data_IF_094767637937
#
_entry.id   IF_094767637937
#
_cell.length_a   1.000
_cell.length_b   1.000
_cell.length_c   1.000
_cell.angle_alpha   90.00
_cell.angle_beta   90.00
_cell.angle_gamma   90.00
#
_symmetry.space_group_name_H-M   'P 1'
#
loop_
_entity.id
_entity.type
_entity.pdbx_description
1 polymer ?
#
# COMPACT_ATOMS: atom_id res chain seq x y z
N UNK A 1 13.07 -13.95 6.65
CA UNK A 1 11.68 -13.57 6.12
C UNK A 1 11.30 -13.46 4.75
N UNK A 2 10.46 -15.23 3.97
CA UNK A 2 10.53 -14.37 2.92
C UNK A 2 9.23 -13.67 2.53
N UNK A 3 9.42 -12.80 1.07
CA UNK A 3 8.34 -12.16 0.73
C UNK A 3 8.60 -12.89 -0.63
N UNK A 4 7.34 -12.31 -1.33
CA UNK A 4 7.00 -12.45 -3.01
C UNK A 4 7.09 -11.13 -3.85
N UNK A 5 7.70 -11.32 -4.70
CA UNK A 5 7.62 -10.01 -5.76
C UNK A 5 6.55 -10.12 -6.81
N UNK A 6 6.05 -9.22 -6.95
CA UNK A 6 4.73 -8.91 -8.50
C UNK A 6 5.82 -9.65 -9.74
N UNK A 7 4.75 -10.50 -10.31
CA UNK A 7 5.37 -10.78 -11.98
C UNK A 7 5.50 -9.79 -12.70
N UNK A 8 4.82 -8.70 -12.70
CA UNK A 8 4.22 -7.12 -13.38
C UNK A 8 4.64 -6.25 -13.10
N UNK A 9 6.06 -5.59 -13.32
CA UNK A 9 6.50 -4.50 -12.93
C UNK A 9 6.36 -3.15 -13.98
N UNK A 10 5.83 -2.19 -13.28
CA UNK A 10 5.87 -1.00 -14.22
C UNK A 10 7.25 -0.45 -14.56
N UNK A 11 7.58 -0.54 -16.09
CA UNK A 11 9.07 0.02 -16.54
C UNK A 11 9.30 1.25 -15.66
N UNK A 12 10.85 1.51 -15.41
CA UNK A 12 11.30 2.90 -14.73
C UNK A 12 10.66 3.13 -13.31
N UNK A 13 10.63 1.73 -12.63
CA UNK A 13 9.58 1.91 -11.16
C UNK A 13 10.72 1.55 -9.86
N UNK A 14 11.39 1.70 -9.35
CA UNK A 14 11.55 1.63 -8.43
C UNK A 14 11.08 1.67 -7.29
N UNK A 15 10.75 0.65 -6.60
CA UNK A 15 10.36 0.24 -4.80
C UNK A 15 11.07 0.78 -3.59
N UNK A 16 12.54 0.45 -3.98
CA UNK A 16 13.74 0.87 -3.10
C UNK A 16 13.50 2.78 -2.96
N UNK A 17 13.50 3.28 -4.22
CA UNK A 17 13.42 5.13 -4.27
C UNK A 17 12.71 5.20 -3.39
N UNK A 18 11.43 4.93 -3.95
CA UNK A 18 9.78 5.42 -3.78
C UNK A 18 10.16 5.10 -1.83
N UNK A 19 10.54 4.03 -1.29
CA UNK A 19 10.50 3.79 -0.03
C UNK A 19 12.04 4.57 1.03
N UNK A 20 12.78 5.08 0.48
CA UNK A 20 13.64 5.61 0.47
C UNK A 20 13.10 7.52 0.41
N UNK A 21 12.03 7.69 -0.05
CA UNK A 21 11.62 9.10 -0.61
C UNK A 21 10.76 9.13 0.85
N UNK A 22 9.65 7.97 1.12
CA UNK A 22 9.04 8.02 2.57
C UNK A 22 9.64 7.86 3.69
N UNK A 23 10.49 7.35 3.59
CA UNK A 23 11.38 7.14 5.11
C UNK A 23 11.93 8.97 5.48
N UNK A 24 12.62 9.50 4.07
CA UNK A 24 13.03 11.06 3.92
C UNK A 24 11.70 12.06 4.58
N UNK A 25 10.67 11.43 3.99
CA UNK A 25 9.34 12.16 4.08
C UNK A 25 9.07 12.44 5.75
N UNK A 26 9.20 10.95 5.58
CA UNK A 26 8.72 10.44 7.92
C UNK A 26 9.84 11.13 8.51
N UNK A 27 10.85 11.35 8.16
CA UNK A 27 12.39 12.14 9.05
C UNK A 27 12.01 13.65 9.07
N UNK A 28 11.36 14.15 7.82
CA UNK A 28 11.76 16.02 7.89
C UNK A 28 10.48 15.93 9.07
N UNK A 29 9.12 15.26 8.91
CA UNK A 29 7.63 16.07 9.39
C UNK A 29 7.49 14.63 10.37
N UNK A 30 7.96 14.11 11.02
CA UNK A 30 8.00 12.66 12.32
C UNK A 30 6.77 12.68 12.79
N UNK A 31 5.34 12.90 12.40
CA UNK A 31 4.15 13.40 12.04
C UNK A 31 3.48 12.23 11.41
N UNK A 32 2.49 11.37 12.10
CA UNK A 32 1.31 10.55 11.73
C UNK A 32 0.67 10.91 10.86
N UNK A 33 0.27 11.65 11.09
CA UNK A 33 -0.93 12.78 10.33
C UNK A 33 0.00 13.31 9.19
N UNK A 34 0.61 13.72 9.53
CA UNK A 34 1.49 14.91 7.99
C UNK A 34 1.98 13.79 7.18
N UNK A 35 2.28 12.78 7.48
CA UNK A 35 2.97 11.38 6.43
C UNK A 35 1.73 11.33 5.71
N UNK A 36 0.63 10.56 6.75
CA UNK A 36 -0.47 10.05 6.36
C UNK A 36 -1.49 10.98 4.92
N UNK A 37 -1.27 12.22 5.42
CA UNK A 37 -1.67 13.06 4.24
C UNK A 37 -1.30 13.33 3.10
N UNK A 38 0.46 13.83 3.07
CA UNK A 38 1.21 13.45 2.13
C UNK A 38 0.94 11.99 1.26
N UNK A 39 1.19 10.97 1.99
CA UNK A 39 0.83 9.52 1.65
C UNK A 39 -0.33 9.57 1.05
N UNK A 40 -1.34 9.60 1.25
CA UNK A 40 -2.90 9.84 0.90
C UNK A 40 -3.07 10.62 -0.26
N UNK A 41 -2.42 11.37 -0.35
CA UNK A 41 -2.00 12.47 -2.06
C UNK A 41 -1.71 11.25 -3.46
N UNK A 42 -0.66 10.80 -2.79
CA UNK A 42 0.53 9.97 -3.19
C UNK A 42 -0.47 8.47 -4.26
N UNK A 43 -1.21 7.83 -3.45
CA UNK A 43 -1.74 6.56 -3.70
C UNK A 43 -2.67 6.41 -3.91
N UNK A 44 -4.02 7.76 -3.63
CA UNK A 44 -5.26 8.04 -3.48
C UNK A 44 -5.87 7.79 -4.93
N UNK A 45 -7.17 7.61 -5.60
CA UNK A 45 -7.33 7.62 -7.01
C UNK A 45 -7.05 8.76 -7.63
N UNK A 46 -6.35 8.18 -8.56
CA UNK A 46 -5.62 9.28 -9.66
C UNK A 46 -4.70 10.01 -9.23
N UNK A 47 -4.10 9.28 -8.21
CA UNK A 47 -2.44 10.15 -7.77
C UNK A 47 -1.59 8.93 -8.59
N UNK A 48 -0.14 9.64 -8.47
CA UNK A 48 0.59 9.51 -8.81
C UNK A 48 0.99 8.08 -8.83
N UNK A 49 0.96 7.47 -7.99
CA UNK A 49 0.93 5.90 -7.47
C UNK A 49 0.10 4.94 -8.03
N UNK A 50 -1.05 5.90 -8.36
CA UNK A 50 -2.33 4.64 -8.51
C UNK A 50 -1.74 3.82 -9.90
N UNK A 51 -1.15 2.95 -10.17
CA UNK A 51 -0.72 1.80 -10.81
C UNK A 51 -1.92 1.83 -11.38
N UNK A 52 -2.34 0.88 -10.93
CA UNK A 52 -3.91 -0.24 -11.41
C UNK A 52 -4.65 0.60 -12.78
N UNK A 53 -5.03 2.19 -12.29
CA UNK A 53 -5.37 3.24 -13.09
C UNK A 53 -4.79 3.31 -14.57
N UNK A 54 -3.14 2.92 -14.60
CA UNK A 54 -2.45 3.43 -15.72
C UNK A 54 -2.54 1.97 -16.45
N UNK A 55 -2.42 0.92 -15.94
CA UNK A 55 -2.03 -0.38 -16.61
C UNK A 55 -3.37 -1.38 -14.85
N UNK A 56 -4.77 -1.69 -15.57
CA UNK A 56 -4.95 -3.02 -14.52
C UNK A 56 -4.12 -4.68 -14.43
N UNK A 57 -2.64 -4.71 -15.09
CA UNK A 57 -2.24 -5.56 -14.86
C UNK A 57 -1.02 -5.60 -13.74
N UNK A 58 -1.11 -3.74 -13.60
CA UNK A 58 0.08 -3.57 -11.79
C UNK A 58 -1.16 -3.11 -10.79
N UNK A 59 -2.19 -4.04 -11.07
CA UNK A 59 -2.79 -3.89 -9.78
C UNK A 59 -1.59 -4.61 -8.29
N UNK A 60 -1.26 -5.82 -8.72
CA UNK A 60 -0.55 -6.68 -7.64
C UNK A 60 0.78 -5.71 -7.55
N UNK A 61 1.53 -5.11 -7.77
CA UNK A 61 2.56 -4.21 -7.94
C UNK A 61 2.22 -2.93 -7.17
N UNK A 62 1.16 -2.45 -7.42
CA UNK A 62 0.17 -1.31 -6.78
C UNK A 62 -0.22 -1.83 -5.35
N UNK A 63 -0.24 -2.51 -5.17
CA UNK A 63 -0.54 -3.23 -3.53
C UNK A 63 0.39 -3.54 -2.93
N UNK A 64 1.73 -3.86 -3.58
CA UNK A 64 2.92 -4.16 -3.05
C UNK A 64 3.58 -3.08 -2.99
N UNK A 65 3.77 -2.10 -3.53
CA UNK A 65 4.15 -0.99 -3.34
C UNK A 65 3.52 -0.01 -2.57
N UNK A 66 2.21 0.13 -2.44
CA UNK A 66 1.56 1.00 -1.42
C UNK A 66 1.97 0.32 0.17
N UNK A 67 2.21 -1.29 0.29
CA UNK A 67 2.34 -1.53 1.57
C UNK A 67 4.25 -1.39 2.13
N UNK A 68 4.80 -1.62 0.63
CA UNK A 68 6.15 -1.23 1.52
C UNK A 68 6.46 0.12 1.38
N UNK A 69 6.01 0.87 0.81
CA UNK A 69 6.21 2.59 1.14
C UNK A 69 5.44 3.24 2.04
N UNK A 70 4.70 2.52 2.68
CA UNK A 70 3.54 2.96 3.75
C UNK A 70 4.37 2.54 4.76
N UNK A 71 4.77 1.19 4.57
CA UNK A 71 5.87 0.92 6.16
C UNK A 71 7.37 1.67 6.29
N UNK A 72 7.77 2.08 4.84
CA UNK A 72 9.17 2.49 4.78
C UNK A 72 9.00 4.37 5.64
N UNK A 73 7.37 4.51 5.29
CA UNK A 73 6.81 5.90 5.85
C UNK A 73 6.09 5.53 7.42
N UNK A 74 6.69 4.75 8.57
CA UNK A 74 6.34 4.32 9.95
C UNK A 74 5.15 3.91 9.92
N UNK A 75 4.01 3.65 8.85
CA UNK A 75 2.73 3.18 8.71
C UNK A 75 2.67 1.60 9.44
N UNK A 76 1.85 1.79 9.96
CA UNK A 76 1.48 0.49 11.07
C UNK A 76 0.83 -1.08 9.98
N UNK A 77 1.14 -1.74 9.84
CA UNK A 77 0.32 -3.16 8.69
C UNK A 77 -1.14 -2.65 9.35
N UNK A 78 -1.43 -2.87 10.67
CA UNK A 78 -3.19 -2.87 10.77
C UNK A 78 -3.65 -1.51 10.11
N UNK A 79 -3.09 -0.09 10.08
CA UNK A 79 -3.35 1.03 9.08
C UNK A 79 -3.33 0.54 8.21
N UNK A 80 -2.12 0.37 7.54
CA UNK A 80 -1.84 -0.02 5.85
C UNK A 80 -3.14 -1.31 5.65
N UNK A 81 -3.64 -2.23 5.86
CA UNK A 81 -5.08 -3.21 5.82
C UNK A 81 -6.03 -2.40 6.04
N UNK A 82 -5.89 -2.13 6.86
CA UNK A 82 -7.89 -1.35 7.19
C UNK A 82 -8.03 0.10 5.86
N UNK A 83 -6.95 0.73 5.63
CA UNK A 83 -6.89 1.70 4.88
C UNK A 83 -7.09 1.31 3.43
N UNK A 84 -6.74 0.27 3.23
CA UNK A 84 -7.08 -0.39 1.80
C UNK A 84 -8.41 -0.71 1.38
N UNK A 85 -9.49 -1.57 2.79
CA UNK A 85 -10.38 -2.06 2.88
C UNK A 85 -11.45 -0.48 2.79
N UNK A 86 -10.94 0.46 3.39
CA UNK A 86 -11.68 1.43 3.44
C UNK A 86 -12.02 1.94 1.75
N UNK A 87 -10.69 1.99 1.38
CA UNK A 87 -10.59 2.34 -0.29
C UNK A 87 -11.43 1.59 -1.16
N UNK A 88 -11.56 0.41 -1.30
CA UNK A 88 -12.06 -0.79 -2.23
C UNK A 88 -13.66 -0.75 -1.09
N UNK A 89 -14.00 0.26 -0.29
CA UNK A 89 -15.27 0.27 0.04
C UNK A 89 -15.71 1.64 -1.13
N UNK A 90 -15.09 2.52 -0.83
CA UNK A 90 -15.25 4.03 -1.56
C UNK A 90 -15.58 3.92 -3.03
N UNK A 91 -14.80 2.86 -3.87
CA UNK A 91 -14.46 2.16 -5.16
C UNK A 91 -16.07 1.35 -5.29
N UNK A 92 -16.89 0.83 -4.79
CA UNK A 92 -18.23 0.56 -4.74
C UNK A 92 -17.52 -1.18 -5.34
N UNK A 93 -16.51 -1.34 -5.27
CA UNK A 93 -16.03 -2.63 -5.71
C UNK A 93 -16.49 -4.01 -4.84
N UNK A 94 -16.20 -3.59 -3.41
CA UNK A 94 -16.40 -4.64 -2.33
C UNK A 94 -16.92 -5.80 -2.66
N UNK A 95 -16.97 -6.79 -2.16
CA UNK A 95 -18.23 -8.14 -2.35
C UNK A 95 -18.47 -7.96 -0.38
N UNK A 96 -19.50 -8.20 -0.42
CA UNK A 96 -20.03 -8.30 0.91
C UNK A 96 -19.27 -9.19 1.74
N UNK A 97 -19.14 -10.58 1.34
CA UNK A 97 -18.33 -11.36 2.57
C UNK A 97 -16.89 -11.17 2.70
N UNK A 98 -16.68 -9.65 2.05
CA UNK A 98 -14.95 -9.47 2.31
C UNK A 98 -15.69 -8.51 4.09
N UNK A 99 -16.09 -8.11 4.37
CA UNK A 99 -16.75 -7.45 5.58
C UNK A 99 -16.20 -5.73 5.47
N UNK A 100 -15.99 -5.13 6.23
CA UNK A 100 -15.77 -3.87 6.36
C UNK A 100 -14.56 -3.66 7.28
N UNK A 101 -14.01 -2.52 6.60
CA UNK A 101 -12.24 -1.50 7.38
C UNK A 101 -12.55 -1.68 8.89
N UNK A 102 -13.43 -1.89 9.71
CA UNK A 102 -13.06 -1.38 10.74
C UNK A 102 -13.80 -3.23 11.47
N UNK A 103 -13.74 -3.88 11.14
CA UNK A 103 -14.11 -5.51 10.94
C UNK A 103 -12.59 -6.54 11.06
N UNK A 104 -12.70 -7.82 10.92
CA UNK A 104 -11.59 -8.75 11.07
C UNK A 104 -11.26 -8.57 9.39
N UNK A 105 -9.87 -9.23 9.04
CA UNK A 105 -9.47 -9.80 7.90
C UNK A 105 -10.17 -9.99 6.89
N UNK A 106 -10.47 -10.22 5.66
CA UNK A 106 -9.77 -9.07 4.96
C UNK A 106 -10.50 -7.44 5.12
N UNK A 107 -10.95 -7.44 6.05
CA UNK A 107 -11.45 -5.41 6.70
C UNK A 107 -12.27 -4.97 4.86
N UNK A 108 -12.55 -6.13 4.35
CA UNK A 108 -13.51 -5.12 3.66
C UNK A 108 -12.83 -5.35 2.08
N UNK A 109 -11.27 -5.64 1.75
CA UNK A 109 -10.61 -5.17 0.59
C UNK A 109 -10.59 -7.06 0.07
N UNK A 110 -10.17 -7.19 -1.23
CA UNK A 110 -9.76 -8.39 -1.86
C UNK A 110 -8.84 -9.03 -1.14
N UNK A 111 -8.76 -10.37 -0.93
CA UNK A 111 -7.78 -11.14 -0.24
C UNK A 111 -6.33 -11.16 -1.05
N UNK A 112 -6.68 -10.84 -2.16
CA UNK A 112 -5.48 -10.89 -3.18
C UNK A 112 -4.81 -9.74 -2.95
N UNK A 113 -5.33 -8.89 -2.98
CA UNK A 113 -4.55 -6.98 -2.24
C UNK A 113 -4.15 -7.19 -0.89
N UNK A 114 -4.72 -7.96 -0.21
CA UNK A 114 -4.33 -8.22 1.09
C UNK A 114 -3.20 -8.91 0.98
N UNK A 115 -2.99 -9.96 0.61
CA UNK A 115 -1.44 -10.49 0.76
C UNK A 115 -0.67 -9.86 0.10
N UNK A 116 -0.69 -9.05 -1.19
CA UNK A 116 0.28 -8.06 -1.66
C UNK A 116 0.63 -7.43 -0.94
N UNK A 117 -0.30 -6.62 -0.40
CA UNK A 117 0.05 -5.68 1.04
C UNK A 117 1.09 -5.71 1.88
N UNK A 118 0.85 -7.02 2.22
CA UNK A 118 1.49 -7.69 3.37
C UNK A 118 3.04 -8.16 2.75
N UNK A 119 3.10 -8.82 1.51
CA UNK A 119 4.14 -8.97 0.73
C UNK A 119 5.12 -7.72 0.76
N UNK A 120 4.29 -6.61 0.48
CA UNK A 120 5.08 -5.05 0.78
C UNK A 120 5.54 -4.75 1.99
N UNK A 121 4.92 -5.10 2.65
CA UNK A 121 5.55 -4.83 4.25
C UNK A 121 6.49 -5.41 4.52
N UNK A 122 6.57 -7.27 4.38
CA UNK A 122 7.38 -7.71 4.28
C UNK A 122 8.88 -7.29 3.54
N UNK A 123 8.34 -7.34 2.16
CA UNK A 123 9.72 -6.49 1.69
C UNK A 123 10.15 -5.91 2.27
N UNK A 124 10.12 -4.03 2.75
CA UNK A 124 10.07 -2.93 3.72
C UNK A 124 10.98 -3.74 4.83
N UNK A 125 10.62 -4.30 5.97
CA UNK A 125 11.22 -4.74 7.11
C UNK A 125 12.42 -5.41 6.56
N UNK A 126 12.31 -6.16 5.62
CA UNK A 126 13.71 -7.14 5.17
C UNK A 126 14.94 -6.04 4.89
N UNK A 127 14.12 -4.73 4.58
CA UNK A 127 15.23 -3.48 4.06
C UNK A 127 15.50 -2.84 5.60
N UNK A 128 15.39 -3.29 6.54
CA UNK A 128 15.29 -2.63 7.64
C UNK A 128 14.75 -0.92 7.61
N UNK A 129 13.56 -0.94 7.00
CA UNK A 129 12.15 -0.12 7.72
C UNK A 129 11.46 -0.90 9.06
#
# INVERSE_FOLDING_TARGET
>A
MNYEIPAVIPPGVNVDVHMKLANDQWKKDPSTGAFMSWFYYKVRNKGPWDYKQKHPEWEDFGNFHYGAVGTAGQLTEQLLLRAAGFAQGEAKTRKHKWGHWFWLPPYGDDPKDQKWIKMGILYAKSKGY
#
